data_IF_301809113445
#
_entry.id   IF_301809113445
#
_cell.length_a   1.000
_cell.length_b   1.000
_cell.length_c   1.000
_cell.angle_alpha   90.00
_cell.angle_beta   90.00
_cell.angle_gamma   90.00
#
_symmetry.space_group_name_H-M   'P 1'
#
loop_
_entity.id
_entity.type
_entity.pdbx_description
1 polymer ?
#
# COMPACT_ATOMS: atom_id res chain seq x y z
N UNK A 1 30.82 7.95 -7.75
CA UNK A 1 29.84 9.13 -6.47
C UNK A 1 30.97 10.06 -6.74
N UNK A 2 30.52 11.39 -6.31
CA UNK A 2 31.17 12.33 -6.06
C UNK A 2 31.20 12.13 -4.25
N UNK A 3 32.03 12.38 -3.37
CA UNK A 3 32.25 12.32 -2.03
C UNK A 3 31.87 13.42 -1.27
N UNK A 4 31.01 13.12 -0.30
CA UNK A 4 29.95 13.80 0.17
C UNK A 4 31.04 14.71 1.29
N UNK A 5 31.60 16.25 1.43
CA UNK A 5 32.70 16.70 1.99
C UNK A 5 32.57 17.60 2.52
N UNK A 6 30.92 18.10 2.39
CA UNK A 6 30.26 19.35 3.16
C UNK A 6 28.99 19.52 2.87
N UNK A 7 28.63 20.83 4.09
CA UNK A 7 27.27 20.88 3.94
C UNK A 7 26.44 20.75 2.54
N UNK A 8 26.94 21.94 1.83
CA UNK A 8 26.68 22.11 0.25
C UNK A 8 26.17 20.33 -0.52
N UNK A 9 27.46 19.60 0.00
CA UNK A 9 26.98 18.26 -0.89
C UNK A 9 26.23 17.81 -0.32
N UNK A 10 25.86 17.55 0.94
CA UNK A 10 24.76 17.17 1.25
C UNK A 10 23.51 17.73 1.21
N UNK A 11 23.53 18.86 1.08
CA UNK A 11 22.07 19.47 0.71
C UNK A 11 21.87 18.95 -0.70
N UNK A 12 22.71 19.23 -1.81
CA UNK A 12 22.32 18.79 -3.21
C UNK A 12 22.38 17.12 -3.13
N UNK A 13 22.57 16.40 -2.58
CA UNK A 13 22.81 15.12 -2.35
C UNK A 13 21.13 15.00 -2.07
N UNK A 14 20.76 15.50 -0.91
CA UNK A 14 19.31 15.27 -0.07
C UNK A 14 18.55 15.86 -1.22
N UNK A 15 18.12 16.99 -1.82
CA UNK A 15 17.67 17.55 -2.86
C UNK A 15 17.20 16.22 -4.25
N UNK A 16 18.23 15.51 -4.93
CA UNK A 16 18.28 15.09 -5.80
C UNK A 16 17.77 13.58 -4.90
N UNK A 17 17.93 13.81 -3.95
CA UNK A 17 17.03 11.90 -3.54
C UNK A 17 15.64 12.49 -3.50
N UNK A 18 14.96 13.29 -2.56
CA UNK A 18 13.63 13.52 -2.54
C UNK A 18 13.11 13.79 -3.77
N UNK A 19 13.38 14.59 -4.57
CA UNK A 19 13.30 14.50 -6.30
C UNK A 19 12.77 13.79 -6.95
N UNK A 20 13.50 12.40 -6.87
CA UNK A 20 13.21 11.41 -7.28
C UNK A 20 12.31 10.35 -6.51
N UNK A 21 12.15 10.50 -5.23
CA UNK A 21 11.12 10.02 -4.29
C UNK A 21 9.74 10.48 -4.66
N UNK A 22 9.39 11.97 -5.03
CA UNK A 22 8.07 12.66 -5.26
C UNK A 22 7.64 11.95 -6.56
N UNK A 23 8.64 11.58 -7.59
CA UNK A 23 8.22 10.95 -9.23
C UNK A 23 7.91 9.96 -8.91
N UNK A 24 8.10 9.31 -7.47
CA UNK A 24 8.12 7.58 -7.35
C UNK A 24 6.34 7.57 -6.99
N UNK A 25 6.30 8.71 -6.02
CA UNK A 25 5.17 8.59 -5.45
C UNK A 25 3.81 9.14 -6.24
N UNK A 26 3.98 10.10 -7.45
CA UNK A 26 3.39 10.43 -8.28
C UNK A 26 2.71 8.86 -9.11
N UNK A 27 3.69 7.88 -9.05
CA UNK A 27 3.41 6.45 -9.77
C UNK A 27 2.62 5.72 -9.09
N UNK A 28 3.09 6.11 -8.00
CA UNK A 28 2.14 5.21 -6.78
C UNK A 28 0.91 5.57 -6.22
N UNK A 29 0.78 6.53 -6.39
CA UNK A 29 -0.83 6.93 -5.54
C UNK A 29 -1.64 6.74 -6.43
N UNK A 30 -1.86 6.95 -8.28
CA UNK A 30 -3.02 6.45 -8.78
C UNK A 30 -3.17 4.44 -8.64
N UNK A 31 -2.07 3.70 -7.98
CA UNK A 31 -2.77 2.53 -7.67
C UNK A 31 -3.26 2.11 -6.70
N UNK A 32 -2.42 3.23 -5.59
CA UNK A 32 -3.42 3.21 -4.45
C UNK A 32 -5.04 3.46 -4.75
N UNK A 33 -5.22 4.87 -5.25
CA UNK A 33 -6.76 4.93 -5.17
C UNK A 33 -7.81 3.94 -5.73
N UNK A 34 -7.16 3.33 -6.95
CA UNK A 34 -7.86 2.29 -7.75
C UNK A 34 -8.39 1.34 -6.60
N UNK A 35 -7.50 0.97 -5.60
CA UNK A 35 -7.72 -0.17 -5.26
C UNK A 35 -8.06 0.48 -3.57
N UNK A 36 -8.35 1.54 -3.27
CA UNK A 36 -8.82 2.19 -1.89
C UNK A 36 -10.57 1.56 -1.77
N UNK A 37 -10.88 1.28 -1.19
CA UNK A 37 -12.56 1.04 -1.23
C UNK A 37 -13.15 2.10 -0.30
N UNK A 38 -12.77 2.94 0.41
CA UNK A 38 -13.38 4.01 1.38
C UNK A 38 -13.30 5.12 0.55
N UNK A 39 -13.98 6.36 0.45
CA UNK A 39 -13.95 7.56 -0.57
C UNK A 39 -13.26 8.45 -0.35
N UNK A 40 -13.29 8.38 0.84
CA UNK A 40 -12.46 9.67 2.03
C UNK A 40 -11.11 9.36 1.87
N UNK A 41 -10.38 8.62 1.86
CA UNK A 41 -9.09 7.80 1.90
C UNK A 41 -8.53 7.85 0.04
N UNK A 42 -9.75 7.62 -0.92
CA UNK A 42 -9.64 7.47 -2.14
C UNK A 42 -9.25 9.09 -2.54
N UNK A 43 -10.12 10.35 -2.09
CA UNK A 43 -9.85 11.46 -2.47
C UNK A 43 -9.07 12.09 -1.38
N UNK A 44 -8.32 11.48 -0.49
CA UNK A 44 -7.13 12.12 0.47
C UNK A 44 -5.74 11.92 -0.60
N UNK A 45 -5.80 10.26 -1.19
CA UNK A 45 -4.69 10.19 -2.16
C UNK A 45 -4.51 10.92 -3.51
N UNK A 46 -5.91 11.48 -4.41
CA UNK A 46 -6.54 12.33 -5.26
C UNK A 46 -5.66 13.79 -4.93
N UNK A 47 -6.41 14.14 -3.72
CA UNK A 47 -5.46 15.69 -3.58
C UNK A 47 -4.40 15.34 -3.26
N UNK A 48 -3.94 14.56 -2.38
CA UNK A 48 -1.77 14.48 -2.31
C UNK A 48 -1.89 14.08 -3.79
N UNK A 49 -2.00 13.09 -4.44
CA UNK A 49 -1.63 13.58 -5.95
C UNK A 49 -1.13 15.02 -6.73
N UNK A 50 -2.23 15.52 -6.82
CA UNK A 50 -1.92 16.72 -6.74
C UNK A 50 -0.99 18.19 -6.53
N UNK A 51 -0.73 17.56 -4.75
CA UNK A 51 0.23 18.33 -3.93
C UNK A 51 1.47 18.04 -4.99
N UNK A 52 1.78 16.81 -4.39
CA UNK A 52 3.23 16.05 -5.16
C UNK A 52 3.38 16.24 -6.35
N UNK A 53 2.65 16.85 -7.23
CA UNK A 53 2.51 17.41 -8.75
C UNK A 53 2.96 18.80 -8.70
N UNK A 54 2.74 19.36 -7.78
CA UNK A 54 3.39 20.97 -7.48
C UNK A 54 4.60 20.86 -7.04
N UNK A 55 4.42 19.87 -5.77
CA UNK A 55 5.83 19.68 -5.22
C UNK A 55 7.03 19.62 -6.09
N UNK A 56 6.91 18.83 -7.26
CA UNK A 56 7.98 18.43 -7.93
C UNK A 56 8.68 19.71 -8.79
N UNK A 57 7.54 20.75 -9.34
CA UNK A 57 7.47 21.91 -9.48
C UNK A 57 8.29 23.26 -9.08
N UNK A 58 8.08 22.28 -7.04
CA UNK A 58 8.86 23.44 -6.26
C UNK A 58 9.98 23.04 -6.54
N UNK A 59 10.47 21.86 -6.20
CA UNK A 59 11.94 21.49 -6.03
C UNK A 59 12.24 21.74 -7.80
N UNK A 60 12.38 21.73 -8.57
CA UNK A 60 12.68 22.40 -10.38
C UNK A 60 13.12 23.73 -10.02
N UNK A 61 11.84 24.53 -9.01
CA UNK A 61 12.05 26.25 -8.74
C UNK A 61 13.50 26.03 -7.84
N UNK A 62 14.16 24.80 -7.12
CA UNK A 62 15.15 25.01 -5.95
C UNK A 62 16.07 24.78 -7.13
N UNK A 63 16.21 23.96 -7.77
CA UNK A 63 17.70 23.29 -9.11
C UNK A 63 17.57 24.56 -9.60
N UNK A 64 16.51 25.67 -9.86
CA UNK A 64 17.40 27.05 -10.68
C UNK A 64 17.63 27.62 -9.78
N UNK A 65 17.19 27.84 -8.76
CA UNK A 65 17.97 28.74 -7.88
C UNK A 65 18.94 28.55 -7.42
N UNK A 66 19.28 27.47 -7.73
CA UNK A 66 20.72 26.60 -7.41
C UNK A 66 21.89 26.53 -8.48
N UNK A 67 21.31 27.08 -9.60
CA UNK A 67 21.79 27.37 -10.94
C UNK A 67 22.10 25.80 -11.14
N UNK A 68 21.44 24.69 -11.18
CA UNK A 68 21.54 22.98 -11.50
C UNK A 68 20.41 22.91 -11.91
N UNK A 69 21.06 21.67 -12.98
CA UNK A 69 20.17 20.76 -13.65
C UNK A 69 18.71 19.89 -12.78
N UNK A 70 17.95 20.33 -12.79
CA UNK A 70 17.17 19.07 -12.07
C UNK A 70 17.06 17.77 -12.59
N UNK A 71 17.83 17.24 -11.94
CA UNK A 71 18.19 15.66 -12.19
C UNK A 71 18.20 14.97 -10.61
N UNK A 72 17.42 14.07 -10.66
CA UNK A 72 17.43 13.58 -9.30
C UNK A 72 18.31 12.04 -9.34
N UNK A 73 18.86 11.44 -8.49
CA UNK A 73 19.07 9.99 -8.08
C UNK A 73 18.21 8.77 -8.06
N UNK A 74 18.22 8.33 -7.92
CA UNK A 74 17.41 7.10 -7.61
C UNK A 74 17.02 7.06 -5.90
N UNK A 75 15.94 7.29 -5.55
CA UNK A 75 15.61 7.05 -3.84
C UNK A 75 15.43 5.99 -3.25
N UNK A 76 16.55 5.18 -3.12
CA UNK A 76 16.37 3.49 -2.52
C UNK A 76 15.56 3.50 -1.10
N UNK A 77 15.31 4.81 -0.38
CA UNK A 77 14.56 4.71 1.47
C UNK A 77 12.80 4.89 0.22
N UNK A 78 12.64 5.36 -0.43
CA UNK A 78 11.28 5.87 -0.81
C UNK A 78 10.61 4.42 -1.96
N UNK A 79 11.73 4.45 -3.14
CA UNK A 79 11.28 3.03 -3.16
C UNK A 79 10.98 1.92 -2.55
N UNK A 80 11.33 1.49 -1.17
CA UNK A 80 11.51 0.20 -0.84
C UNK A 80 10.20 0.79 0.35
N UNK A 81 9.95 2.04 0.56
CA UNK A 81 8.69 2.22 1.33
C UNK A 81 7.68 1.66 0.95
N UNK A 82 7.51 2.41 -0.46
CA UNK A 82 6.49 2.09 -1.65
C UNK A 82 6.23 0.72 -1.49
N UNK A 83 7.64 -0.11 -2.04
CA UNK A 83 7.49 -1.62 -2.28
C UNK A 83 6.69 -2.60 -0.84
N UNK A 84 7.31 -2.18 0.07
CA UNK A 84 5.99 -2.52 1.51
C UNK A 84 5.16 -2.55 1.45
N UNK A 85 4.85 -0.88 1.15
CA UNK A 85 2.83 -0.73 0.99
C UNK A 85 2.19 -1.60 0.33
N UNK A 86 3.20 -2.08 -0.90
CA UNK A 86 2.91 -2.88 -2.11
C UNK A 86 2.35 -4.41 -1.69
N UNK A 87 3.49 -5.16 -1.03
CA UNK A 87 3.61 -6.05 -0.67
C UNK A 87 2.60 -6.29 0.92
N UNK A 88 2.30 -5.42 1.30
CA UNK A 88 1.51 -5.41 2.53
C UNK A 88 -0.04 -5.52 2.18
N UNK A 89 -0.33 -4.36 0.83
CA UNK A 89 -1.61 -4.25 0.52
C UNK A 89 -1.91 -6.25 -0.13
N UNK A 90 -1.21 -6.46 0.03
CA UNK A 90 -1.25 -7.73 -1.27
C UNK A 90 -1.92 -9.15 -0.68
N UNK A 91 -1.42 -8.72 0.74
CA UNK A 91 -2.11 -9.82 2.31
C UNK A 91 -3.47 -9.59 2.89
N UNK A 92 -4.02 -8.13 3.00
CA UNK A 92 -5.25 -8.14 3.00
C UNK A 92 -6.08 -8.95 2.02
N UNK A 93 -6.93 -9.53 2.95
CA UNK A 93 -7.89 -10.60 2.56
C UNK A 93 -9.47 -9.92 2.40
N UNK A 94 -9.48 -8.81 2.74
CA UNK A 94 -10.97 -7.65 2.61
C UNK A 94 -10.23 -6.44 2.51
N UNK A 95 -11.82 -5.38 1.98
CA UNK A 95 -11.40 -4.09 1.88
C UNK A 95 -10.66 -3.24 2.86
N UNK A 96 -11.43 -3.53 4.14
CA UNK A 96 -11.08 -2.31 5.19
C UNK A 96 -10.02 -2.72 5.62
N UNK A 97 -9.56 -3.97 5.94
CA UNK A 97 -7.87 -4.57 6.11
C UNK A 97 -7.21 -3.63 5.00
N UNK A 98 -7.51 -3.85 4.09
CA UNK A 98 -6.63 -3.44 3.01
C UNK A 98 -6.18 -2.17 2.88
N UNK A 99 -7.08 -0.97 3.08
CA UNK A 99 -7.58 0.37 3.58
C UNK A 99 -6.43 0.47 4.77
N UNK A 100 -6.78 0.30 5.69
CA UNK A 100 -6.41 0.20 6.79
C UNK A 100 -4.64 0.44 6.38
N UNK A 101 -4.55 -1.00 5.64
CA UNK A 101 -2.79 -0.60 5.13
C UNK A 101 -2.14 0.02 4.61
N UNK A 102 -3.38 0.77 3.66
CA UNK A 102 -2.84 1.89 3.04
C UNK A 102 -2.90 2.90 3.67
N UNK A 103 -3.14 3.05 4.88
CA UNK A 103 -2.98 4.75 5.26
C UNK A 103 -1.30 4.33 6.32
N UNK A 104 -1.12 2.96 6.70
CA UNK A 104 0.09 2.90 7.75
C UNK A 104 0.62 3.14 6.89
N UNK A 105 0.81 2.52 5.08
CA UNK A 105 2.08 3.00 4.34
C UNK A 105 2.26 3.90 3.93
N UNK A 106 0.69 4.85 3.63
CA UNK A 106 1.01 6.41 3.60
C UNK A 106 1.53 6.87 4.51
N UNK A 107 1.19 6.89 5.62
CA UNK A 107 2.19 7.30 7.20
C UNK A 107 3.29 7.62 6.93
N UNK A 108 4.07 6.01 6.83
CA UNK A 108 5.25 5.75 6.93
C UNK A 108 6.39 6.50 5.43
N UNK A 109 5.32 7.17 4.03
CA UNK A 109 5.43 8.08 2.90
C UNK A 109 6.04 9.38 3.52
N UNK A 110 4.84 9.91 3.97
CA UNK A 110 4.99 10.78 4.32
C UNK A 110 6.14 11.57 5.65
N UNK A 111 6.23 10.45 6.86
CA UNK A 111 6.94 10.53 7.52
C UNK A 111 8.46 10.94 7.33
N UNK A 112 8.74 9.73 6.72
CA UNK A 112 10.34 10.14 5.41
C UNK A 112 9.98 11.40 4.80
N UNK A 113 9.06 12.05 4.17
CA UNK A 113 8.95 13.37 3.23
C UNK A 113 9.40 14.46 4.41
N UNK A 114 8.51 14.40 5.45
CA UNK A 114 8.61 15.08 6.67
C UNK A 114 9.74 15.27 7.38
N UNK A 115 11.14 14.82 7.52
CA UNK A 115 11.88 14.17 7.50
C UNK A 115 13.25 14.58 6.83
N UNK A 116 13.02 14.67 5.26
CA UNK A 116 13.55 14.81 4.36
C UNK A 116 13.54 16.47 4.33
N UNK A 117 12.35 17.23 3.78
CA UNK A 117 11.64 18.36 4.23
C UNK A 117 12.23 19.23 5.48
N UNK A 118 11.97 18.82 6.48
CA UNK A 118 12.95 19.42 7.53
C UNK A 118 13.82 19.63 7.70
N UNK A 119 15.02 18.65 6.86
CA UNK A 119 16.18 18.62 6.94
C UNK A 119 16.69 19.46 6.00
N UNK A 120 16.36 19.27 4.69
CA UNK A 120 17.06 20.59 3.59
C UNK A 120 16.28 21.55 3.51
N UNK A 121 15.05 22.32 4.67
CA UNK A 121 15.30 23.47 5.10
C UNK A 121 16.04 23.73 6.35
N UNK A 122 16.32 23.07 6.95
CA UNK A 122 17.01 23.61 7.86
C UNK A 122 18.61 23.85 6.78
N UNK A 123 19.01 22.95 6.29
CA UNK A 123 20.13 23.14 5.55
C UNK A 123 20.49 24.41 4.67
N UNK A 124 19.30 24.47 3.90
CA UNK A 124 19.18 25.92 3.02
C UNK A 124 19.17 26.79 4.25
N UNK A 125 18.71 27.05 5.24
CA UNK A 125 19.15 28.32 6.06
C UNK A 125 20.60 28.40 6.32
N UNK A 126 20.82 27.28 6.85
CA UNK A 126 22.46 27.45 7.03
C UNK A 126 23.41 27.74 6.01
N UNK A 127 22.61 27.37 5.05
CA UNK A 127 23.79 27.91 3.63
C UNK A 127 23.26 29.11 2.97
N UNK A 128 22.19 29.66 3.55
CA UNK A 128 21.70 31.19 3.60
C UNK A 128 21.15 30.84 1.96
N UNK A 129 20.35 29.93 1.70
CA UNK A 129 19.50 29.79 0.55
C UNK A 129 18.44 29.54 1.10
N UNK A 130 17.99 31.08 1.73
CA UNK A 130 16.52 31.54 2.58
C UNK A 130 15.42 31.25 1.03
N UNK A 131 15.09 31.58 -0.22
CA UNK A 131 14.14 31.65 -0.63
C UNK A 131 13.22 29.93 -0.91
N UNK A 132 14.90 28.87 -0.85
CA UNK A 132 14.96 27.20 -0.68
C UNK A 132 14.16 27.16 0.29
N UNK A 133 14.49 27.62 1.28
CA UNK A 133 14.31 27.29 2.48
C UNK A 133 12.45 27.53 2.94
N UNK A 134 11.62 28.98 2.32
CA UNK A 134 10.98 28.79 2.07
C UNK A 134 9.32 28.05 1.41
N UNK A 135 10.64 27.50 0.31
CA UNK A 135 9.48 26.91 -0.71
C UNK A 135 9.78 24.97 0.00
N UNK A 136 10.77 24.75 0.82
CA UNK A 136 10.88 23.44 1.65
C UNK A 136 9.74 23.16 2.66
N UNK A 137 9.66 25.08 3.39
CA UNK A 137 8.85 24.30 4.43
C UNK A 137 7.35 24.40 4.17
N UNK A 138 6.56 25.63 3.05
CA UNK A 138 5.36 24.86 2.17
C UNK A 138 5.32 23.36 1.84
N UNK A 139 6.17 22.62 1.48
CA UNK A 139 5.91 21.59 1.23
C UNK A 139 5.92 20.75 2.10
N UNK A 140 7.14 20.87 3.28
CA UNK A 140 6.88 20.44 4.83
C UNK A 140 5.41 20.67 5.79
N UNK A 141 4.49 21.21 4.59
CA UNK A 141 3.59 21.44 6.21
C UNK A 141 2.14 21.30 5.36
N UNK A 142 2.55 20.96 3.77
CA UNK A 142 1.32 20.32 3.14
C UNK A 142 1.72 18.49 3.48
N UNK A 143 2.85 18.13 3.77
CA UNK A 143 3.04 16.14 4.18
C UNK A 143 2.35 16.49 5.44
N UNK A 144 2.68 17.31 6.25
CA UNK A 144 2.07 17.05 7.62
C UNK A 144 0.67 17.53 7.57
N UNK A 145 -0.13 17.83 6.95
CA UNK A 145 -1.68 18.18 6.95
C UNK A 145 -2.12 16.96 5.99
N UNK A 146 -1.40 16.44 5.25
CA UNK A 146 -1.56 15.04 4.52
C UNK A 146 -1.68 13.90 5.73
N UNK A 147 -0.26 13.92 6.04
CA UNK A 147 -0.65 12.78 7.61
C UNK A 147 -1.13 13.30 8.46
N UNK A 148 -2.01 13.84 8.91
CA UNK A 148 -2.58 14.77 10.02
C UNK A 148 -3.97 14.03 9.33
N UNK A 149 -4.46 14.62 8.11
CA UNK A 149 -5.91 13.49 7.49
C UNK A 149 -5.55 12.58 7.54
N UNK A 150 -4.40 11.61 7.26
CA UNK A 150 -4.94 9.94 7.05
C UNK A 150 -4.76 9.47 8.23
N UNK A 151 -4.23 10.27 9.65
CA UNK A 151 -4.95 9.86 10.50
C UNK A 151 -6.41 9.75 11.01
N UNK A 152 -6.65 11.17 10.52
CA UNK A 152 -8.29 11.41 10.63
C UNK A 152 -8.85 10.85 10.25
N UNK A 153 -8.80 9.94 8.92
CA UNK A 153 -9.01 8.71 8.00
C UNK A 153 -9.13 7.55 9.00
N UNK A 154 -8.00 7.19 9.50
CA UNK A 154 -7.92 5.89 9.92
C UNK A 154 -8.55 6.12 11.61
N UNK A 155 -8.69 7.06 12.57
CA UNK A 155 -9.32 7.31 13.82
C UNK A 155 -11.12 7.11 13.24
N UNK A 156 -11.64 7.59 12.34
CA UNK A 156 -12.84 7.70 11.73
C UNK A 156 -13.56 6.98 11.54
N UNK A 157 -13.15 5.49 10.97
CA UNK A 157 -13.99 4.61 10.39
C UNK A 157 -12.86 3.15 9.70
N UNK A 158 -11.99 3.32 9.17
CA UNK A 158 -11.48 2.48 8.48
C UNK A 158 -10.31 1.62 9.81
N UNK A 159 -10.15 1.99 10.71
CA UNK A 159 -9.24 0.84 11.92
C UNK A 159 -10.54 0.55 12.54
N UNK A 160 -11.27 1.01 12.65
CA UNK A 160 -12.75 0.61 13.43
C UNK A 160 -13.22 -0.34 12.52
N UNK A 161 -13.74 -0.15 11.43
CA UNK A 161 -14.13 -1.35 10.84
C UNK A 161 -13.43 -2.51 10.34
N UNK A 162 -11.87 -2.32 10.39
CA UNK A 162 -10.76 -3.22 10.51
C UNK A 162 -10.65 -4.54 11.89
N UNK A 163 -10.78 -3.30 13.04
CA UNK A 163 -10.80 -4.06 14.21
C UNK A 163 -12.24 -4.98 14.88
N UNK A 164 -13.22 -4.26 13.89
CA UNK A 164 -14.63 -5.12 13.79
C UNK A 164 -14.29 -6.21 13.34
N UNK A 165 -13.26 -7.20 12.46
CA UNK A 165 -13.53 -8.06 11.55
C UNK A 165 -13.94 -9.53 12.20
N UNK A 166 -13.86 -9.28 13.96
CA UNK A 166 -13.73 -10.74 14.47
C UNK A 166 -15.65 -10.83 15.29
N UNK A 167 -16.39 -11.59 14.14
CA UNK A 167 -17.41 -12.59 15.28
C UNK A 167 -17.99 -13.02 14.02
N UNK A 168 -17.49 -13.50 12.66
CA UNK A 168 -18.12 -14.89 11.79
C UNK A 168 -17.94 -15.87 12.53
N UNK A 169 -18.49 -16.18 13.41
CA UNK A 169 -18.47 -17.71 14.21
C UNK A 169 -19.22 -18.51 12.57
N UNK A 170 -18.05 -19.74 12.35
CA UNK A 170 -18.89 -20.42 11.67
C UNK A 170 -19.97 -21.39 12.01
N UNK A 171 -21.47 -20.92 11.45
CA UNK A 171 -22.60 -21.56 11.87
C UNK A 171 -22.50 -22.90 11.27
N UNK A 172 -21.79 -23.74 12.21
CA UNK A 172 -22.17 -25.39 12.18
C UNK A 172 -23.14 -26.10 11.62
N UNK A 173 -23.48 -26.67 10.47
CA UNK A 173 -25.10 -26.95 10.09
C UNK A 173 -25.67 -27.62 10.98
N UNK A 174 -26.74 -27.41 11.33
CA UNK A 174 -27.76 -28.36 12.30
C UNK A 174 -27.51 -29.91 12.53
N UNK A 175 -26.71 -30.19 13.50
CA UNK A 175 -27.05 -31.77 13.52
C UNK A 175 -28.34 -32.62 12.57
N UNK A 176 -28.44 -33.06 11.76
CA UNK A 176 -29.56 -34.42 11.78
C UNK A 176 -29.65 -34.98 13.10
N UNK A 177 -30.88 -34.62 13.91
CA UNK A 177 -31.43 -35.85 14.82
C UNK A 177 -31.25 -37.46 13.94
N UNK A 178 -30.78 -38.16 14.73
CA UNK A 178 -31.01 -39.67 14.41
C UNK A 178 -32.00 -40.26 15.22
N UNK A 179 -33.20 -40.17 14.47
CA UNK A 179 -34.33 -40.99 15.14
C UNK A 179 -34.16 -42.81 14.83
N UNK A 180 -34.07 -42.91 15.69
CA UNK A 180 -33.44 -44.50 16.73
C UNK A 180 -35.17 -44.98 16.76
N UNK A 181 -35.61 -46.15 15.97
CA UNK A 181 -36.38 -47.74 16.72
C UNK A 181 -37.38 -47.40 15.37
N UNK A 182 -37.93 -48.53 14.92
CA UNK A 182 -37.35 -49.66 15.57
C UNK A 182 -38.40 -50.75 14.22
N UNK A 183 -37.73 -51.73 14.41
CA UNK A 183 -37.91 -53.12 12.94
C UNK A 183 -39.65 -53.68 13.06
N UNK A 184 -39.76 -54.03 11.94
CA UNK A 184 -40.52 -55.54 11.81
C UNK A 184 -40.44 -55.74 10.05
N UNK A 185 -39.80 -56.34 9.05
CA UNK A 185 -40.07 -57.63 9.50
C UNK A 185 -41.05 -58.42 8.54
N UNK A 186 -40.38 -59.04 7.19
CA UNK A 186 -41.16 -59.99 6.55
C UNK A 186 -40.07 -60.71 5.60
N UNK A 187 -40.28 -62.01 4.97
CA UNK A 187 -39.52 -62.96 4.67
C UNK A 187 -39.85 -63.17 2.89
N UNK A 188 -38.71 -63.60 2.28
CA UNK A 188 -39.09 -64.65 1.06
C UNK A 188 -39.05 -63.64 -0.05
N UNK A 189 -38.58 -64.43 -1.25
CA UNK A 189 -37.54 -65.77 -1.51
C UNK A 189 -37.01 -65.24 -2.98
N UNK A 190 -35.80 -66.26 -3.23
CA UNK A 190 -35.25 -67.11 -4.65
C UNK A 190 -35.30 -66.48 -6.10
N UNK A 191 -34.75 -66.85 -6.66
CA UNK A 191 -33.02 -67.11 -7.18
C UNK A 191 -32.83 -66.82 -8.15
N UNK A 192 -31.46 -67.21 -8.41
CA UNK A 192 -31.14 -67.80 -9.88
C UNK A 192 -30.86 -67.02 -11.17
N UNK A 193 -29.48 -66.63 -11.53
CA UNK A 193 -28.81 -66.78 -12.73
C UNK A 193 -27.47 -65.81 -13.09
N UNK A 194 -26.32 -66.65 -13.30
CA UNK A 194 -25.76 -67.29 -14.25
C UNK A 194 -25.79 -66.10 -15.78
N UNK A 195 -24.51 -65.93 -16.46
CA UNK A 195 -23.10 -66.29 -16.11
C UNK A 195 -22.43 -65.35 -17.48
N UNK A 196 -20.92 -65.29 -16.61
CA UNK A 196 -19.94 -65.30 -18.00
C UNK A 196 -19.57 -64.41 -19.22
N UNK A 197 -18.74 -63.65 -19.52
CA UNK A 197 -16.99 -63.47 -19.75
C UNK A 197 -16.83 -62.65 -20.36
N UNK A 198 -15.77 -62.12 -20.40
CA UNK A 198 -14.35 -61.66 -21.11
C UNK A 198 -14.54 -60.92 -22.67
N UNK A 199 -13.98 -59.80 -22.54
CA UNK A 199 -12.79 -59.19 -23.85
C UNK A 199 -11.82 -58.69 -23.51
N UNK A 200 -10.21 -58.92 -23.33
CA UNK A 200 -9.35 -58.33 -23.69
C UNK A 200 -8.74 -57.29 -24.74
N UNK A 201 -8.59 -56.13 -24.30
CA UNK A 201 -8.50 -55.31 -25.65
C UNK A 201 -6.99 -54.36 -24.79
N UNK A 202 -5.85 -55.21 -24.49
CA UNK A 202 -4.35 -54.11 -24.43
C UNK A 202 -3.82 -53.81 -25.44
N UNK A 203 -3.03 -52.49 -25.43
CA UNK A 203 -1.86 -51.71 -26.55
C UNK A 203 -2.19 -50.43 -27.08
N UNK A 204 -1.61 -49.71 -27.46
CA UNK A 204 -0.17 -49.10 -26.67
C UNK A 204 0.11 -47.77 -27.67
N UNK A 205 1.05 -47.01 -27.05
CA UNK A 205 2.31 -46.18 -27.93
C UNK A 205 1.56 -45.19 -29.40
N UNK A 206 1.59 -44.23 -28.80
CA UNK A 206 3.18 -43.08 -29.34
C UNK A 206 2.97 -41.89 -28.67
#
# INVERSE_FOLDING_TARGET
MAGIDSLESLFQDELKDIYDAEKQITKALPKMMKKAGNEDLRAAFEEHLQQTEQQIERLEQVFELLEMPARGKKCLGMQNLIKEGQEMMAEAEDDDTRDALMIAAAQKVEHYEIAAYGTLRVWANLLGYSEAASIFEETLEEEKETDQRLTSIAESFVNQAAADTEDEEEEEPPMRAARGGQSRGARGGASSARQQAADRGRRKAR
#
